data_IF_344720586786
#
_entry.id   IF_344720586786
#
_cell.length_a   1.000
_cell.length_b   1.000
_cell.length_c   1.000
_cell.angle_alpha   90.00
_cell.angle_beta   90.00
_cell.angle_gamma   90.00
#
_symmetry.space_group_name_H-M   'P 1'
#
loop_
_entity.id
_entity.type
_entity.pdbx_description
1 polymer ?
#
# COMPACT_ATOMS: atom_id res chain seq x y z
N UNK A 1 13.47 2.09 1.35
CA UNK A 1 12.57 0.65 1.04
C UNK A 1 11.21 1.53 -0.21
N UNK A 2 11.25 0.76 -1.27
CA UNK A 2 10.25 0.83 -2.05
C UNK A 2 8.60 0.01 -1.62
N UNK A 3 8.06 0.72 -1.67
CA UNK A 3 6.54 -0.03 -1.44
C UNK A 3 6.46 -0.96 -2.99
N UNK A 4 6.14 -2.62 -2.17
CA UNK A 4 5.86 -3.54 -2.91
C UNK A 4 4.79 -3.01 -4.29
N UNK A 5 4.40 -3.28 -5.74
CA UNK A 5 3.76 -3.74 -6.33
C UNK A 5 2.12 -3.90 -5.33
N UNK A 6 1.31 -3.24 -5.85
CA UNK A 6 -0.64 -3.77 -5.17
C UNK A 6 -0.34 -5.27 -6.18
N UNK A 7 0.03 -5.44 -7.04
CA UNK A 7 -0.51 -6.84 -7.97
C UNK A 7 0.52 -6.73 -8.95
N UNK A 8 0.64 -8.42 -9.73
CA UNK A 8 -0.44 -9.34 -9.85
C UNK A 8 0.21 -10.44 -8.94
N UNK A 9 -0.47 -10.84 -8.10
CA UNK A 9 0.13 -11.88 -7.18
C UNK A 9 -0.30 -13.25 -7.54
N UNK A 10 0.05 -14.07 -7.19
CA UNK A 10 -0.82 -15.51 -7.64
C UNK A 10 -0.03 -16.24 -6.76
N UNK A 11 -0.78 -17.57 -6.24
CA UNK A 11 0.23 -18.67 -5.64
C UNK A 11 0.38 -19.22 -6.72
N UNK A 12 1.68 -19.79 -6.86
CA UNK A 12 3.13 -20.93 -7.18
C UNK A 12 2.26 -21.97 -7.33
N UNK A 13 1.92 -22.90 -8.43
CA UNK A 13 0.93 -24.95 -7.65
C UNK A 13 2.07 -25.45 -7.69
N UNK A 14 3.60 -25.11 -7.69
CA UNK A 14 4.79 -26.02 -7.48
C UNK A 14 5.49 -25.54 -5.78
N UNK A 15 5.48 -24.69 -5.88
CA UNK A 15 6.41 -24.34 -4.66
C UNK A 15 4.97 -23.96 -3.43
N UNK A 16 3.80 -23.86 -3.55
CA UNK A 16 2.79 -22.92 -2.45
C UNK A 16 3.08 -21.89 -1.90
N UNK A 17 3.88 -21.20 -2.26
CA UNK A 17 4.61 -19.60 -2.08
C UNK A 17 3.83 -18.47 -3.13
N UNK A 18 3.55 -17.10 -2.25
CA UNK A 18 2.96 -16.54 -3.56
C UNK A 18 4.47 -15.11 -4.47
N UNK A 19 3.72 -15.30 -5.43
CA UNK A 19 4.62 -14.76 -6.40
C UNK A 19 4.19 -13.77 -7.13
N UNK A 20 4.53 -13.26 -8.16
CA UNK A 20 3.99 -12.49 -8.95
C UNK A 20 3.82 -13.02 -9.88
N UNK A 21 2.72 -13.07 -10.75
CA UNK A 21 2.34 -13.68 -11.99
C UNK A 21 2.99 -13.43 -13.31
N UNK A 22 3.90 -14.53 -13.64
CA UNK A 22 4.79 -14.37 -14.89
C UNK A 22 4.26 -13.79 -15.86
N UNK A 23 2.90 -13.93 -16.54
CA UNK A 23 2.45 -13.56 -17.70
C UNK A 23 1.63 -11.87 -17.08
N UNK A 24 2.12 -10.68 -16.54
CA UNK A 24 1.89 -9.75 -16.28
C UNK A 24 2.84 -9.27 -15.28
N UNK A 25 2.89 -7.61 -15.63
CA UNK A 25 3.98 -6.83 -14.95
C UNK A 25 3.08 -6.43 -13.52
N UNK A 26 4.38 -6.35 -12.44
CA UNK A 26 4.05 -5.91 -11.24
C UNK A 26 3.48 -4.35 -11.71
N UNK A 27 2.59 -4.56 -10.66
CA UNK A 27 1.92 -2.85 -11.17
C UNK A 27 1.17 -2.46 -9.53
N UNK A 28 1.54 -0.82 -9.63
CA UNK A 28 0.68 -0.06 -8.21
C UNK A 28 -0.42 0.39 -9.07
N UNK A 29 -1.89 -0.56 -8.90
CA UNK A 29 -2.83 0.15 -9.67
C UNK A 29 -3.78 0.19 -8.74
N UNK A 30 -3.73 -0.37 -7.38
CA UNK A 30 -4.38 0.84 -6.13
C UNK A 30 -3.69 2.00 -5.57
N UNK A 31 -4.32 3.13 -5.99
CA UNK A 31 -3.74 4.41 -5.00
C UNK A 31 -4.73 5.18 -4.23
N UNK A 32 -4.03 5.51 -3.19
CA UNK A 32 -5.04 6.47 -2.61
C UNK A 32 -4.09 8.07 -2.65
N UNK A 33 -5.00 9.22 -3.56
CA UNK A 33 -4.32 10.05 -3.68
C UNK A 33 -5.38 11.61 -2.61
N UNK A 34 -4.27 12.72 -2.01
CA UNK A 34 -5.07 13.72 -1.83
C UNK A 34 -5.17 14.95 -2.42
N UNK A 35 -5.39 15.83 -2.21
CA UNK A 35 -5.16 17.08 -3.04
C UNK A 35 -4.16 18.41 -2.23
N UNK A 36 -3.71 19.43 -2.38
CA UNK A 36 -2.94 19.87 -1.40
C UNK A 36 -3.80 20.76 -0.32
N UNK A 37 -5.21 20.77 -0.37
CA UNK A 37 -5.87 21.06 0.82
C UNK A 37 -5.71 20.04 2.08
N UNK A 38 -5.81 19.10 1.63
CA UNK A 38 -5.68 17.77 2.50
C UNK A 38 -4.07 17.76 3.38
N UNK A 39 -3.20 18.17 2.34
CA UNK A 39 -1.54 17.91 2.98
C UNK A 39 -1.89 19.01 4.02
N UNK A 40 -2.37 20.57 4.10
CA UNK A 40 -2.70 21.33 5.59
C UNK A 40 -3.36 20.65 6.73
N UNK A 41 -3.98 19.33 6.70
CA UNK A 41 -4.96 18.99 7.48
C UNK A 41 -3.87 17.66 8.23
N UNK A 42 -3.07 17.17 7.50
CA UNK A 42 -2.49 16.05 8.53
C UNK A 42 -1.46 16.50 9.18
N UNK A 43 -1.56 15.37 10.35
CA UNK A 43 -0.86 15.98 11.64
C UNK A 43 0.51 15.40 11.33
N UNK A 44 1.61 16.41 11.33
CA UNK A 44 3.14 15.91 11.45
C UNK A 44 3.75 16.06 12.15
N UNK A 45 3.44 14.76 12.91
CA UNK A 45 3.84 14.84 14.47
C UNK A 45 5.76 14.69 14.51
N UNK A 46 6.31 16.23 15.18
CA UNK A 46 7.39 16.93 14.57
C UNK A 46 8.64 15.85 15.27
N UNK A 47 8.54 14.11 15.61
CA UNK A 47 9.22 13.27 16.73
C UNK A 47 9.62 12.44 16.22
N UNK A 48 9.36 11.60 14.77
CA UNK A 48 10.04 10.26 14.24
C UNK A 48 9.35 9.84 12.91
N UNK A 49 7.97 10.12 13.06
CA UNK A 49 7.28 9.64 11.85
C UNK A 49 5.83 10.67 11.36
N UNK A 50 6.01 11.67 9.84
CA UNK A 50 4.75 12.31 9.86
C UNK A 50 3.21 10.60 9.99
N UNK A 51 2.42 11.33 10.90
CA UNK A 51 1.37 10.13 11.07
C UNK A 51 0.31 9.68 9.52
N UNK A 52 1.45 9.48 9.10
CA UNK A 52 0.89 9.02 7.52
C UNK A 52 1.59 8.01 7.48
N UNK A 53 0.82 6.54 7.42
CA UNK A 53 0.91 5.52 6.62
C UNK A 53 0.45 5.61 5.23
N UNK A 54 1.07 5.07 3.95
CA UNK A 54 0.87 4.64 2.90
C UNK A 54 1.24 3.28 2.65
N UNK A 55 0.33 2.06 2.20
CA UNK A 55 1.40 0.79 1.89
C UNK A 55 0.07 -0.51 1.69
N UNK A 56 0.40 -1.42 1.64
CA UNK A 56 0.03 -2.32 1.46
C UNK A 56 -0.49 -3.34 2.72
N UNK A 57 -1.95 -3.64 2.93
CA UNK A 57 -2.54 -4.60 3.82
C UNK A 57 -2.08 -5.79 3.40
N UNK A 58 -1.49 -6.47 4.86
CA UNK A 58 -1.28 -7.96 4.34
C UNK A 58 -0.14 -7.73 3.53
N UNK A 59 1.03 -7.50 3.66
CA UNK A 59 2.16 -7.61 2.92
C UNK A 59 2.84 -9.27 2.80
N UNK A 60 2.61 -9.70 4.08
CA UNK A 60 3.38 -11.34 4.16
C UNK A 60 2.60 -12.38 4.18
N UNK A 61 0.93 -11.92 3.82
CA UNK A 61 -0.45 -12.75 3.42
C UNK A 61 -0.40 -12.80 1.85
N UNK A 62 -1.18 -14.06 1.05
CA UNK A 62 -1.53 -14.18 0.62
C UNK A 62 -3.32 -13.58 0.54
N UNK A 63 -3.45 -12.58 0.53
CA UNK A 63 -5.06 -12.27 0.03
C UNK A 63 -5.76 -12.48 -1.01
N UNK A 64 -5.00 -11.72 -2.05
CA UNK A 64 -5.88 -12.22 -3.57
C UNK A 64 -4.62 -11.70 -4.62
N UNK A 65 -4.88 -11.91 -5.96
CA UNK A 65 -4.02 -11.08 -6.82
C UNK A 65 -3.42 -9.36 -6.72
N UNK A 66 -4.79 -8.95 -5.75
CA UNK A 66 -4.52 -7.80 -5.54
C UNK A 66 -4.49 -7.70 -4.08
N UNK A 67 -2.94 -6.81 -3.37
CA UNK A 67 -3.19 -6.71 -2.19
C UNK A 67 -3.89 -5.13 -2.27
N UNK A 68 -4.99 -4.91 -1.01
CA UNK A 68 -5.68 -3.69 -1.16
C UNK A 68 -4.21 -2.75 -0.23
N UNK A 69 -4.51 -1.34 -0.69
CA UNK A 69 -3.95 -0.27 -0.26
C UNK A 69 -4.67 0.68 0.60
N UNK A 70 -3.88 0.59 1.39
CA UNK A 70 -4.53 1.85 2.85
C UNK A 70 -3.66 3.19 2.96
N UNK A 71 -4.49 4.12 3.37
CA UNK A 71 -3.79 5.64 3.73
C UNK A 71 -4.54 5.75 5.30
N UNK A 72 -3.43 5.22 6.14
CA UNK A 72 -3.69 5.71 7.67
C UNK A 72 -3.25 7.46 8.01
N UNK A 73 -3.97 7.87 8.36
CA UNK A 73 -3.78 9.21 8.33
C UNK A 73 -4.52 10.17 9.59
N UNK A 74 -3.88 10.74 10.73
CA UNK A 74 -4.34 11.64 11.85
C UNK A 74 -4.50 13.25 10.67
N UNK A 75 -5.89 13.23 10.88
CA UNK A 75 -6.17 14.80 10.12
C UNK A 75 -6.54 16.05 11.65
N UNK A 76 -6.27 17.18 11.58
CA UNK A 76 -6.72 18.18 12.47
C UNK A 76 -7.90 18.91 11.61
N UNK A 77 -8.94 18.96 12.50
CA UNK A 77 -10.45 19.33 11.93
C UNK A 77 -9.98 20.83 13.01
N UNK A 78 -10.30 21.75 12.15
CA UNK A 78 -10.45 22.99 13.26
C UNK A 78 -11.54 23.52 13.73
#
# INVERSE_FOLDING_TARGET
MCSEPSRHYAINPHSGKEEFMRTLCPAWADRVLYNDRMDSLFRHDSFCASGLYYGLVGEEVYIGQHKPVALHASICLK
#
